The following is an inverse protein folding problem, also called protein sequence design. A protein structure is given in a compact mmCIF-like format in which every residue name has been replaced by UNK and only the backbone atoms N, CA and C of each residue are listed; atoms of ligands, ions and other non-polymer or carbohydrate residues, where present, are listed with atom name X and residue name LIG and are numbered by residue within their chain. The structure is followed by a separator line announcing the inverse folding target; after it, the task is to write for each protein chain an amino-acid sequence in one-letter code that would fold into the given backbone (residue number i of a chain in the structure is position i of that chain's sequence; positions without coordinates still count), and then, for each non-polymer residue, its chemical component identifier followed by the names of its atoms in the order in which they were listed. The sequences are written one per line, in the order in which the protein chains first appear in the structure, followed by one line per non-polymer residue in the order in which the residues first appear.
data_IF_266924557525
#
_entry.id   IF_266924557525
#
_cell.length_a   1.000
_cell.length_b   1.000
_cell.length_c   1.000
_cell.angle_alpha   90.00
_cell.angle_beta   90.00
_cell.angle_gamma   90.00
#
_symmetry.space_group_name_H-M   'P 1'
#
loop_
_entity.id
_entity.type
_entity.pdbx_description
1 polymer ?
#
# COMPACT_ATOMS: atom_id res chain seq x y z
N UNK A 1 -17.37 8.94 13.93
CA UNK A 1 -15.78 9.45 14.22
C UNK A 1 -15.39 8.71 15.26
N UNK A 2 -14.13 7.96 15.30
CA UNK A 2 -13.34 7.52 16.14
C UNK A 2 -12.03 8.37 15.81
N UNK A 3 -12.39 9.79 16.76
CA UNK A 3 -11.39 11.05 16.49
C UNK A 3 -10.15 10.72 16.98
N UNK A 4 -9.33 10.55 16.39
CA UNK A 4 -7.64 10.52 16.12
C UNK A 4 -7.26 11.58 15.78
N UNK A 5 -7.71 13.02 15.92
CA UNK A 5 -6.72 13.89 16.08
C UNK A 5 -5.80 13.79 17.17
N UNK A 6 -4.59 14.23 16.52
CA UNK A 6 -3.30 14.71 17.23
C UNK A 6 -3.21 14.22 18.61
N UNK A 7 -3.27 13.13 19.40
CA UNK A 7 -2.88 13.11 20.87
C UNK A 7 -1.58 12.59 21.03
N UNK A 8 -0.84 13.02 21.93
CA UNK A 8 0.81 12.58 22.75
C UNK A 8 0.61 10.72 22.45
N UNK A 9 1.86 10.13 21.47
CA UNK A 9 2.18 8.92 21.52
C UNK A 9 2.00 7.67 22.75
N UNK A 10 2.57 8.77 23.85
CA UNK A 10 2.74 8.41 25.75
C UNK A 10 1.54 8.04 26.29
N UNK A 11 0.42 7.94 25.47
CA UNK A 11 -1.17 7.22 26.46
C UNK A 11 -1.80 6.92 26.00
N UNK A 12 -1.26 5.66 25.25
CA UNK A 12 -2.43 4.60 24.58
C UNK A 12 -2.83 3.80 25.59
N UNK A 13 -4.16 3.46 26.02
CA UNK A 13 -4.82 2.37 27.14
C UNK A 13 -4.20 0.78 26.28
N UNK A 14 -3.93 -0.31 27.23
CA UNK A 14 -3.69 -1.60 26.81
C UNK A 14 -4.97 -1.68 26.20
N UNK A 15 -6.22 -1.33 26.43
CA UNK A 15 -7.34 -2.27 25.83
C UNK A 15 -7.18 -1.49 24.39
N UNK A 16 -6.63 0.02 23.74
CA UNK A 16 -6.60 0.37 22.89
C UNK A 16 -5.74 -0.26 21.58
N UNK A 17 -4.68 -0.91 22.27
CA UNK A 17 -3.65 -1.59 21.59
C UNK A 17 -4.27 -2.48 21.57
N UNK A 18 -4.29 -3.59 22.19
CA UNK A 18 -5.46 -4.88 21.95
C UNK A 18 -6.52 -4.80 20.83
N UNK A 19 -7.22 -3.54 20.94
CA UNK A 19 -8.41 -3.39 19.49
C UNK A 19 -7.73 -3.29 18.37
N UNK A 20 -6.70 -2.92 18.44
CA UNK A 20 -5.77 -2.25 16.94
C UNK A 20 -5.52 -3.28 16.53
N UNK A 21 -5.00 -4.10 17.66
CA UNK A 21 -4.73 -5.62 17.04
C UNK A 21 -5.30 -6.86 16.25
N UNK A 22 -6.41 -6.45 16.96
CA UNK A 22 -7.42 -7.11 16.48
C UNK A 22 -7.77 -6.60 15.18
N UNK A 23 -8.26 -5.17 15.00
CA UNK A 23 -8.47 -4.64 13.56
C UNK A 23 -7.29 -5.24 13.27
N UNK A 24 -6.30 -5.09 12.90
CA UNK A 24 -4.77 -5.11 12.32
C UNK A 24 -5.12 -6.85 11.57
N UNK A 25 -5.48 -8.16 12.56
CA UNK A 25 -5.55 -8.94 11.85
C UNK A 25 -6.73 -9.64 11.53
N UNK A 26 -8.12 -8.83 11.33
CA UNK A 26 -9.45 -8.99 10.76
C UNK A 26 -8.86 -7.80 9.19
N UNK A 27 -8.37 -7.04 9.34
CA UNK A 27 -8.08 -6.73 8.19
C UNK A 27 -6.99 -7.94 6.89
N UNK A 28 -6.11 -8.08 8.20
CA UNK A 28 -5.37 -9.16 7.15
C UNK A 28 -5.96 -10.34 6.46
N UNK A 29 -6.79 -10.88 7.14
CA UNK A 29 -7.74 -12.00 6.84
C UNK A 29 -8.83 -11.37 5.87
N UNK A 30 -9.20 -10.61 5.87
CA UNK A 30 -10.29 -9.76 4.92
C UNK A 30 -9.58 -9.20 3.49
N UNK A 31 -8.20 -9.28 3.31
CA UNK A 31 -7.26 -8.73 2.42
C UNK A 31 -7.44 -10.04 1.46
N UNK A 32 -6.39 -11.17 2.56
CA UNK A 32 -6.38 -12.51 1.92
C UNK A 32 -7.81 -13.01 1.17
N UNK A 33 -8.64 -13.13 1.58
CA UNK A 33 -9.97 -13.89 1.31
C UNK A 33 -10.12 -12.62 -0.12
N UNK A 34 -10.39 -11.74 0.08
CA UNK A 34 -10.82 -10.70 -1.24
C UNK A 34 -9.62 -11.33 -2.38
N UNK A 35 -8.33 -11.44 -2.41
CA UNK A 35 -7.37 -11.53 -2.99
C UNK A 35 -7.33 -13.25 -3.78
N UNK A 36 -7.81 -14.11 -3.23
CA UNK A 36 -8.01 -15.37 -3.38
C UNK A 36 -8.91 -16.07 -3.27
N UNK A 37 -10.29 -15.80 -3.24
CA UNK A 37 -11.13 -16.05 -3.29
C UNK A 37 -12.40 -15.13 -4.63
N UNK A 38 -12.69 -16.11 -5.52
CA UNK A 38 -13.83 -15.31 -6.21
C UNK A 38 -15.30 -15.30 -6.00
N UNK A 39 -15.04 -13.97 -5.78
CA UNK A 39 -16.42 -13.40 -5.33
C UNK A 39 -17.30 -12.66 -6.77
N UNK A 40 -18.57 -13.09 -6.58
CA UNK A 40 -19.38 -13.05 -7.78
C UNK A 40 -19.95 -11.45 -7.57
N UNK A 41 -19.61 -11.00 -6.36
CA UNK A 41 -20.52 -8.98 -6.60
C UNK A 41 -18.68 -8.24 -6.14
N UNK A 42 -19.15 -7.33 -7.01
CA UNK A 42 -18.30 -5.64 -6.62
C UNK A 42 -18.05 -5.97 -4.94
N UNK A 43 -17.16 -5.67 -5.01
CA UNK A 43 -16.82 -5.08 -3.25
C UNK A 43 -16.18 -3.65 -3.54
N UNK A 44 -16.59 -2.77 -3.00
CA UNK A 44 -16.14 -1.43 -2.69
C UNK A 44 -15.28 -1.41 -1.37
N UNK A 45 -14.87 0.08 -1.09
CA UNK A 45 -14.29 0.03 -0.13
C UNK A 45 -14.27 2.03 -0.12
N UNK A 46 -15.03 2.54 1.36
CA UNK A 46 -15.46 3.64 1.51
C UNK A 46 -14.47 4.09 2.71
N UNK A 47 -14.13 5.45 3.35
CA UNK A 47 -13.96 5.79 4.17
C UNK A 47 -15.34 5.88 5.21
N UNK A 48 -15.20 6.20 6.31
CA UNK A 48 -16.08 6.33 7.61
C UNK A 48 -16.26 7.22 7.52
N UNK A 49 -17.78 7.42 6.87
CA UNK A 49 -18.80 9.50 6.72
C UNK A 49 -19.51 9.22 7.60
N UNK A 50 -20.13 10.55 8.13
CA UNK A 50 -21.38 10.37 9.02
C UNK A 50 -22.44 10.35 8.51
N UNK A 51 -22.56 10.59 6.88
CA UNK A 51 -23.40 10.34 6.22
C UNK A 51 -23.76 8.67 5.85
N UNK A 52 -22.32 7.83 5.39
CA UNK A 52 -22.34 6.30 5.84
C UNK A 52 -22.68 5.61 6.92
N UNK A 53 -22.72 6.21 8.00
CA UNK A 53 -22.74 5.89 9.06
C UNK A 53 -24.14 5.82 9.56
N UNK A 54 -25.03 6.94 9.19
CA UNK A 54 -26.41 7.04 9.19
C UNK A 54 -27.18 6.04 8.22
N UNK A 55 -26.72 6.16 7.25
CA UNK A 55 -27.29 4.74 6.46
C UNK A 55 -27.43 3.29 6.99
N UNK A 56 -26.23 3.22 7.83
CA UNK A 56 -25.85 1.79 8.15
C UNK A 56 -26.90 1.60 9.06
N UNK A 57 -26.87 3.08 10.39
CA UNK A 57 -27.61 2.83 11.34
C UNK A 57 -28.57 2.49 10.92
N UNK A 58 -29.39 3.03 10.03
CA UNK A 58 -31.18 2.87 9.50
C UNK A 58 -31.15 1.72 9.16
N UNK A 59 -30.10 1.30 8.15
CA UNK A 59 -30.30 -0.41 8.02
C UNK A 59 -29.98 -1.15 8.76
N UNK A 60 -29.54 -1.08 9.57
CA UNK A 60 -29.12 -2.08 10.84
C UNK A 60 -30.87 -1.85 11.92
N UNK A 61 -31.39 -0.42 12.34
CA UNK A 61 -32.55 -0.32 12.86
C UNK A 61 -34.08 -0.90 11.92
N UNK A 62 -33.81 -1.02 10.75
CA UNK A 62 -34.84 -1.88 9.81
C UNK A 62 -34.28 -3.23 10.34
N UNK A 63 -33.51 -3.48 9.98
CA UNK A 63 -33.13 -5.25 9.67
C UNK A 63 -33.96 -5.53 11.05
N UNK A 64 -33.58 -5.19 12.33
CA UNK A 64 -33.69 -5.40 13.66
C UNK A 64 -35.25 -5.21 14.38
N UNK A 65 -35.77 -4.48 13.78
CA UNK A 65 -37.39 -3.87 13.46
C UNK A 65 -38.46 -5.31 12.80
N UNK A 66 -37.82 -5.77 12.12
CA UNK A 66 -38.24 -7.37 11.28
C UNK A 66 -38.91 -6.61 9.73
N UNK A 67 -38.55 -5.13 9.76
CA UNK A 67 -39.32 -4.41 8.50
C UNK A 67 -37.94 -4.54 7.21
N UNK A 68 -37.79 -5.94 6.51
CA UNK A 68 -37.47 -6.08 5.56
C UNK A 68 -37.53 -4.53 4.39
N UNK A 69 -36.64 -4.20 3.78
CA UNK A 69 -36.70 -3.34 2.77
C UNK A 69 -37.13 -3.84 1.78
N UNK A 70 -38.33 -3.41 1.69
CA UNK A 70 -39.60 -3.65 0.95
C UNK A 70 -39.78 -2.55 -0.16
N UNK A 71 -40.87 -2.71 -1.20
CA UNK A 71 -41.41 -1.84 -2.40
C UNK A 71 -42.57 -0.76 -1.38
N UNK A 72 -42.88 -1.30 -0.07
CA UNK A 72 -43.42 -0.31 0.78
C UNK A 72 -43.20 0.56 1.75
N UNK A 73 -41.88 0.16 2.27
CA UNK A 73 -41.11 0.55 3.36
C UNK A 73 -40.10 1.55 3.18
N UNK A 74 -40.02 1.73 1.78
CA UNK A 74 -38.88 2.86 0.92
C UNK A 74 -37.28 2.00 1.17
N UNK A 75 -36.62 1.93 0.12
CA UNK A 75 -35.09 1.07 0.31
C UNK A 75 -33.83 2.28 -0.50
N UNK A 76 -32.92 1.87 0.15
CA UNK A 76 -31.81 2.78 -0.24
C UNK A 76 -31.39 2.09 -1.43
N UNK A 77 -30.85 2.66 -2.71
CA UNK A 77 -30.53 2.38 -3.79
C UNK A 77 -29.35 2.51 -4.03
N UNK A 78 -27.98 1.91 -4.17
CA UNK A 78 -26.54 1.98 -3.93
C UNK A 78 -26.45 2.36 -5.82
N UNK A 79 -25.69 3.23 -6.59
CA UNK A 79 -25.89 3.22 -7.78
C UNK A 79 -24.03 3.60 -7.49
N UNK A 80 -23.16 2.53 -8.21
CA UNK A 80 -22.08 3.40 -8.38
C UNK A 80 -21.73 3.73 -10.03
N UNK A 81 -21.27 5.05 -10.16
CA UNK A 81 -21.26 5.77 -11.05
C UNK A 81 -19.56 5.46 -11.12
N UNK A 82 -19.20 5.09 -12.78
CA UNK A 82 -17.70 5.10 -13.20
C UNK A 82 -17.83 4.75 -14.72
N UNK A 83 -17.28 4.70 -15.36
CA UNK A 83 -16.68 4.06 -16.65
C UNK A 83 -16.50 2.59 -16.79
N UNK A 84 -16.93 1.83 -17.86
CA UNK A 84 -16.48 0.54 -17.80
C UNK A 84 -15.13 0.38 -17.80
N UNK A 85 -14.62 -0.68 -16.97
CA UNK A 85 -13.32 -1.21 -16.85
C UNK A 85 -12.23 -1.71 -18.10
N UNK A 86 -11.48 -1.02 -18.50
CA UNK A 86 -10.63 -1.38 -19.75
C UNK A 86 -9.34 -1.55 -19.39
N UNK A 87 -8.95 -2.64 -19.87
CA UNK A 87 -7.54 -3.62 -19.95
C UNK A 87 -6.61 -2.32 -20.45
N UNK A 88 -5.28 -2.39 -19.08
CA UNK A 88 -4.06 -1.47 -19.54
C UNK A 88 -3.10 -1.99 -20.32
N UNK A 89 -2.73 -2.08 -21.33
CA UNK A 89 -1.57 -2.52 -22.38
C UNK A 89 -0.80 -2.02 -21.86
N UNK A 90 0.45 -3.06 -21.63
CA UNK A 90 1.53 -2.75 -21.19
C UNK A 90 2.30 -1.79 -20.25
N UNK A 91 1.42 -2.01 -18.79
CA UNK A 91 1.94 -1.38 -17.89
C UNK A 91 3.40 -0.41 -17.84
N UNK A 92 4.12 0.63 -17.62
CA UNK A 92 5.24 1.09 -16.96
C UNK A 92 5.35 1.06 -15.91
N UNK A 93 6.89 -0.05 -15.57
CA UNK A 93 7.61 0.64 -14.31
C UNK A 93 8.99 1.39 -14.51
N UNK A 94 9.01 2.04 -13.25
CA UNK A 94 10.36 3.13 -13.57
C UNK A 94 11.09 2.78 -12.23
N UNK A 95 12.41 2.47 -12.68
CA UNK A 95 13.56 1.83 -11.78
C UNK A 95 14.43 3.46 -11.13
N UNK A 96 14.53 3.80 -9.80
CA UNK A 96 15.46 4.75 -10.05
C UNK A 96 16.39 4.57 -9.63
N UNK A 97 18.30 4.88 -10.06
CA UNK A 97 19.27 4.38 -9.24
C UNK A 97 20.09 6.01 -9.37
N UNK A 98 20.40 6.13 -8.04
CA UNK A 98 21.55 6.80 -7.45
C UNK A 98 22.82 6.37 -7.41
N UNK A 99 23.73 6.99 -7.56
CA UNK A 99 25.57 6.89 -7.53
C UNK A 99 26.31 7.47 -6.47
N UNK A 100 26.89 7.13 -5.77
CA UNK A 100 27.89 7.90 -4.67
C UNK A 100 28.92 7.19 -4.96
N UNK A 101 30.43 7.76 -5.33
CA UNK A 101 31.39 7.40 -6.02
C UNK A 101 32.34 7.24 -4.69
N UNK A 102 32.90 6.59 -4.33
CA UNK A 102 34.26 6.03 -3.30
C UNK A 102 35.49 6.92 -4.23
N UNK A 103 36.67 7.21 -3.02
CA UNK A 103 37.93 7.48 -3.22
C UNK A 103 38.93 5.99 -4.02
N UNK A 104 38.90 6.45 -5.28
CA UNK A 104 40.48 5.85 -4.97
C UNK A 104 41.60 5.80 -5.20
N UNK A 105 42.45 4.92 -4.45
CA UNK A 105 44.01 5.18 -4.05
C UNK A 105 44.86 5.89 -6.03
N UNK A 106 45.29 6.60 -5.42
CA UNK A 106 46.32 6.91 -6.49
C UNK A 106 47.18 5.53 -7.15
N UNK A 107 47.33 5.15 -8.41
CA UNK A 107 47.55 4.09 -8.74
C UNK A 107 46.80 2.78 -9.04
N UNK A 108 45.61 2.39 -8.09
CA UNK A 108 44.88 1.00 -8.77
C UNK A 108 44.11 1.14 -10.05
N UNK A 109 44.47 0.49 -10.88
CA UNK A 109 43.77 -0.01 -11.91
C UNK A 109 42.60 -0.40 -11.66
N UNK A 110 42.10 -1.15 -10.29
CA UNK A 110 40.82 -2.15 -10.14
C UNK A 110 40.29 -1.15 -10.11
N UNK A 111 38.80 -1.71 -10.11
CA UNK A 111 37.77 -1.18 -10.19
C UNK A 111 37.12 -1.19 -8.64
N UNK A 112 36.95 -0.16 -7.99
CA UNK A 112 36.39 -0.08 -6.65
C UNK A 112 35.10 -0.97 -6.27
N UNK A 113 35.40 -1.71 -5.34
CA UNK A 113 33.87 -2.61 -5.03
C UNK A 113 32.82 -1.77 -4.59
N UNK A 114 31.44 -2.05 -4.93
CA UNK A 114 30.19 -1.57 -5.03
C UNK A 114 29.42 -2.46 -4.00
N UNK A 115 28.94 -1.42 -2.82
CA UNK A 115 27.69 -2.11 -2.33
C UNK A 115 26.38 -1.75 -2.23
N UNK A 116 25.94 -2.24 -2.72
CA UNK A 116 23.94 -1.92 -3.43
C UNK A 116 23.22 -2.02 -2.24
N UNK A 117 22.73 -0.89 -1.84
CA UNK A 117 21.52 -0.62 -0.88
C UNK A 117 20.03 -0.56 -1.90
N UNK A 118 19.12 -1.10 -1.78
CA UNK A 118 17.95 -1.41 -2.53
C UNK A 118 16.69 -1.45 -1.47
N UNK A 119 15.40 -1.05 -2.21
CA UNK A 119 14.30 -1.02 -1.92
C UNK A 119 13.28 -0.77 -3.12
N UNK A 120 12.22 -1.61 -2.77
CA UNK A 120 11.13 -1.56 -3.40
C UNK A 120 10.24 -0.83 -3.34
N UNK A 121 9.31 0.12 -3.93
CA UNK A 121 8.46 1.41 -3.68
C UNK A 121 7.12 1.08 -3.71
N UNK A 122 6.80 0.16 -5.06
CA UNK A 122 5.53 -0.38 -5.26
C UNK A 122 4.68 -0.83 -4.42
N UNK A 123 3.54 -0.61 -4.02
CA UNK A 123 2.00 -1.61 -3.13
C UNK A 123 1.61 -2.17 -4.13
N UNK A 124 0.64 -3.31 -3.42
CA UNK A 124 -0.51 -3.88 -3.81
C UNK A 124 -1.22 -4.25 -2.76
N UNK A 125 -2.63 -3.79 -3.03
CA UNK A 125 -3.52 -4.54 -2.40
C UNK A 125 -4.70 -4.48 -2.50
N UNK A 126 -6.11 -5.05 -2.25
CA UNK A 126 -7.12 -5.21 -2.49
C UNK A 126 -8.11 -4.08 -3.24
N UNK A 127 -7.50 -2.75 -2.55
CA UNK A 127 -8.09 -1.53 -3.18
C UNK A 127 -7.12 -0.75 -3.40
N UNK A 128 -6.52 -0.92 -4.82
CA UNK A 128 -5.41 0.12 -5.39
C UNK A 128 -5.46 1.57 -4.96
N UNK A 129 -6.33 2.11 -4.78
CA UNK A 129 -6.49 3.48 -4.56
C UNK A 129 -6.04 3.59 -2.60
N UNK A 130 -5.88 2.42 -1.99
CA UNK A 130 -6.05 2.46 -0.62
C UNK A 130 -4.90 1.89 -0.07
N UNK A 131 -4.10 1.62 -1.13
CA UNK A 131 -2.57 0.57 -0.62
C UNK A 131 -1.60 1.39 -0.78
N UNK A 132 -1.36 1.85 0.28
CA UNK A 132 -0.66 2.53 0.85
C UNK A 132 1.13 2.23 1.13
N UNK A 133 1.18 1.17 2.02
CA UNK A 133 2.09 0.01 2.21
C UNK A 133 2.71 1.34 3.23
N UNK A 134 2.90 1.23 4.55
CA UNK A 134 3.87 2.12 4.79
C UNK A 134 4.36 1.75 6.02
N UNK A 135 4.38 0.37 6.45
CA UNK A 135 5.93 -0.62 6.97
C UNK A 135 6.21 -1.24 5.64
N UNK A 136 5.47 -1.80 4.95
CA UNK A 136 5.99 -3.20 4.01
C UNK A 136 6.85 -2.80 2.86
N UNK A 137 6.75 -1.41 2.28
CA UNK A 137 7.59 -0.99 1.50
C UNK A 137 8.27 0.74 1.43
N UNK A 138 7.06 1.29 2.41
CA UNK A 138 7.87 2.80 3.11
C UNK A 138 8.39 2.38 3.44
N UNK A 139 8.72 1.71 4.61
CA UNK A 139 9.81 1.84 5.68
C UNK A 139 11.37 1.59 5.25
N UNK A 140 11.27 0.72 4.06
CA UNK A 140 12.64 0.62 3.35
C UNK A 140 12.81 1.83 2.90
N UNK A 141 12.46 2.40 1.78
CA UNK A 141 12.03 3.62 1.16
C UNK A 141 12.81 4.80 2.04
N UNK A 142 12.24 4.98 3.18
CA UNK A 142 12.54 5.84 4.14
C UNK A 142 13.56 5.85 4.49
N UNK A 143 14.66 4.13 4.98
CA UNK A 143 15.66 4.18 5.46
C UNK A 143 16.27 4.27 4.11
N UNK A 144 16.81 4.09 2.63
CA UNK A 144 17.02 3.91 1.83
C UNK A 144 17.48 5.44 1.73
N UNK A 145 16.59 6.30 1.32
CA UNK A 145 16.65 7.39 1.70
C UNK A 145 17.64 8.49 2.83
N UNK A 146 17.74 8.00 3.93
CA UNK A 146 18.20 8.79 5.07
C UNK A 146 19.80 7.59 4.95
N UNK A 147 19.94 6.55 4.88
CA UNK A 147 21.53 6.34 4.32
C UNK A 147 21.98 6.92 3.65
N UNK A 148 21.49 7.03 2.14
CA UNK A 148 22.34 8.04 1.47
C UNK A 148 22.10 9.22 1.51
N UNK A 149 21.31 10.19 2.54
CA UNK A 149 22.07 10.99 3.00
C UNK A 149 23.12 11.09 4.05
N UNK A 150 22.92 10.26 4.89
CA UNK A 150 24.00 9.98 6.21
C UNK A 150 25.27 9.93 5.11
N UNK A 151 25.43 9.05 4.27
CA UNK A 151 26.85 8.99 3.60
C UNK A 151 26.84 9.74 2.32
N UNK A 152 26.42 10.57 2.23
CA UNK A 152 26.92 11.67 1.04
C UNK A 152 26.99 12.58 2.05
N UNK A 153 26.99 13.05 3.28
CA UNK A 153 27.65 13.75 4.13
C UNK A 153 29.26 13.45 4.35
N UNK A 154 29.40 11.79 4.73
CA UNK A 154 31.11 11.10 4.67
C UNK A 154 31.33 11.35 3.68
N UNK A 155 31.00 11.17 2.59
CA UNK A 155 31.27 10.87 0.83
C UNK A 155 31.63 12.66 0.76
N UNK A 156 30.86 13.19 0.85
CA UNK A 156 31.10 14.92 0.63
C UNK A 156 32.88 15.19 0.35
N UNK A 157 33.09 14.98 2.01
CA UNK A 157 34.69 15.51 2.45
C UNK A 157 35.73 14.14 1.58
N UNK A 158 36.79 14.55 1.11
CA UNK A 158 37.84 13.65 0.51
C UNK A 158 38.25 13.13 1.61
N UNK A 159 38.56 13.26 2.79
CA UNK A 159 39.17 12.97 4.00
C UNK A 159 38.56 12.14 4.09
N UNK A 160 37.14 11.48 4.46
CA UNK A 160 36.61 10.90 4.87
C UNK A 160 35.68 9.63 4.07
N UNK A 161 35.70 10.28 2.69
CA UNK A 161 35.44 9.17 1.67
C UNK A 161 35.96 7.79 1.58
N UNK A 162 35.12 6.96 1.80
CA UNK A 162 35.43 5.78 1.89
C UNK A 162 36.19 5.23 0.02
N UNK A 163 36.50 3.62 0.70
CA UNK A 163 37.05 2.48 -0.40
C UNK A 163 35.80 1.99 -1.27
N UNK A 164 34.91 2.49 -1.15
CA UNK A 164 33.56 1.76 -1.73
C UNK A 164 32.92 2.70 -2.41
N UNK A 165 32.34 2.15 -3.35
CA UNK A 165 30.89 2.92 -4.59
C UNK A 165 29.55 2.49 -3.61
N UNK A 166 28.99 3.26 -3.19
CA UNK A 166 27.54 2.89 -2.46
C UNK A 166 26.54 3.01 -4.04
N UNK A 167 26.09 2.20 -4.16
CA UNK A 167 24.76 2.10 -5.16
C UNK A 167 23.36 2.27 -4.62
N UNK A 168 22.77 3.06 -4.70
CA UNK A 168 21.15 3.04 -4.09
C UNK A 168 20.37 2.98 -5.37
N UNK A 169 19.30 1.41 -5.45
CA UNK A 169 18.10 1.28 -6.05
C UNK A 169 16.91 1.46 -5.24
N UNK A 170 15.90 2.02 -5.89
CA UNK A 170 14.32 2.49 -5.73
C UNK A 170 14.23 1.75 -6.42
N UNK A 171 13.50 0.30 -6.74
CA UNK A 171 12.94 -0.59 -7.49
C UNK A 171 11.53 -0.51 -7.79
N UNK A 172 10.73 -0.63 -8.67
CA UNK A 172 9.43 -0.73 -9.08
C UNK A 172 9.58 -2.34 -9.50
N UNK A 173 7.55 -2.66 -9.68
CA UNK A 173 8.04 -3.86 -9.58
C UNK A 173 7.68 -5.11 -8.76
N UNK A 174 7.61 -4.71 -7.58
CA UNK A 174 7.78 -5.41 -6.26
C UNK A 174 7.21 -6.58 -5.89
N UNK A 175 5.75 -6.25 -6.03
CA UNK A 175 4.71 -7.23 -5.80
C UNK A 175 4.46 -8.46 -6.70
N UNK A 176 4.85 -7.87 -8.13
CA UNK A 176 5.07 -8.35 -9.16
C UNK A 176 6.61 -9.46 -9.80
N UNK A 177 7.01 -9.98 -8.29
CA UNK A 177 7.63 -10.86 -8.41
C UNK A 177 9.40 -9.86 -8.75
N UNK A 178 9.36 -8.94 -8.18
CA UNK A 178 10.24 -7.99 -8.56
C UNK A 178 10.83 -7.31 -9.74
N UNK A 179 10.03 -7.37 -10.77
CA UNK A 179 10.14 -7.31 -12.02
C UNK A 179 10.84 -6.07 -12.52
N UNK A 180 10.88 -5.19 -11.98
CA UNK A 180 11.64 -3.88 -12.05
C UNK A 180 13.60 -4.12 -11.67
N UNK A 181 13.63 -4.88 -10.45
CA UNK A 181 14.90 -4.88 -9.72
C UNK A 181 15.09 -6.17 -10.80
N UNK A 182 14.56 -7.32 -11.70
CA UNK A 182 15.37 -7.84 -12.40
C UNK A 182 15.50 -7.23 -14.02
N UNK A 183 14.95 -6.31 -14.63
CA UNK A 183 14.98 -5.48 -15.66
C UNK A 183 16.52 -4.74 -15.35
N UNK A 184 16.44 -4.07 -13.52
CA UNK A 184 17.63 -2.65 -13.46
C UNK A 184 18.73 -3.82 -13.76
N UNK A 185 18.65 -5.07 -12.92
CA UNK A 185 20.10 -5.91 -12.80
C UNK A 185 20.51 -6.37 -14.59
N UNK A 186 19.55 -6.29 -14.97
CA UNK A 186 19.73 -7.03 -16.71
C UNK A 186 20.48 -5.69 -17.27
N UNK A 187 19.69 -4.64 -17.05
CA UNK A 187 20.47 -3.46 -17.76
C UNK A 187 22.07 -3.04 -17.87
N UNK A 188 22.72 -3.67 -16.60
CA UNK A 188 23.93 -3.59 -16.22
C UNK A 188 25.12 -4.42 -17.31
N UNK A 189 25.98 -3.38 -17.64
CA UNK A 189 27.31 -4.34 -18.19
C UNK A 189 27.71 -5.22 -17.02
N UNK A 190 28.05 -6.53 -17.67
CA UNK A 190 28.75 -7.65 -16.85
C UNK A 190 29.58 -7.43 -16.15
N UNK A 191 30.72 -6.36 -16.41
CA UNK A 191 31.65 -5.56 -15.43
C UNK A 191 30.96 -4.91 -14.14
N UNK A 192 30.05 -3.81 -14.60
CA UNK A 192 29.20 -3.39 -13.67
C UNK A 192 28.91 -4.50 -12.09
N UNK A 193 27.69 -5.33 -12.80
CA UNK A 193 27.30 -6.91 -12.08
C UNK A 193 28.75 -7.27 -11.21
N UNK A 194 29.95 -7.44 -12.18
CA UNK A 194 30.60 -8.48 -10.85
C UNK A 194 32.06 -7.27 -10.12
N UNK A 195 30.95 -5.70 -9.77
CA UNK A 195 31.73 -5.27 -9.08
C UNK A 195 30.96 -5.08 -7.84
N UNK A 196 29.86 -5.56 -7.86
CA UNK A 196 29.02 -5.46 -6.76
C UNK A 196 29.19 -7.21 -5.85
N UNK A 197 30.09 -6.41 -4.65
CA UNK A 197 30.23 -7.68 -3.52
C UNK A 197 29.09 -7.86 -3.47
N UNK A 198 28.05 -7.35 -2.95
CA UNK A 198 27.30 -7.63 -2.57
C UNK A 198 25.78 -6.46 -2.31
N UNK A 199 24.77 -6.76 -2.41
CA UNK A 199 23.16 -6.13 -2.23
C UNK A 199 22.65 -6.52 -0.84
N UNK A 200 21.80 -5.12 -0.23
CA UNK A 200 21.12 -5.22 1.11
C UNK A 200 20.37 -4.46 0.36
N UNK A 201 18.78 -5.40 0.83
CA UNK A 201 17.85 -5.03 -0.11
C UNK A 201 16.80 -4.76 1.33
N UNK A 202 16.27 -3.61 1.59
CA UNK A 202 15.67 -3.61 2.61
C UNK A 202 13.88 -3.35 2.57
N UNK A 203 13.15 -4.12 3.57
CA UNK A 203 11.90 -4.59 3.43
C UNK A 203 11.25 -4.74 4.72
N UNK A 204 10.04 -3.98 4.84
CA UNK A 204 9.62 -4.09 6.36
C UNK A 204 10.13 -4.28 7.52
N UNK A 205 10.76 -3.04 7.64
CA UNK A 205 11.44 -3.15 9.03
C UNK A 205 11.09 -1.65 9.54
N UNK A 206 9.73 -1.54 10.01
CA UNK A 206 8.97 -0.57 10.94
C UNK A 206 8.05 -1.35 11.71
N UNK A 207 7.74 -2.36 11.77
CA UNK A 207 6.96 -2.91 12.74
C UNK A 207 7.42 -3.75 14.05
N UNK A 208 8.94 -3.99 13.98
CA UNK A 208 9.33 -5.01 14.86
C UNK A 208 9.76 -4.76 16.44
N UNK A 209 9.23 -5.61 17.38
CA UNK A 209 9.73 -5.62 18.41
C UNK A 209 11.08 -5.37 18.55
N UNK A 210 11.73 -6.74 19.09
CA UNK A 210 13.46 -6.87 19.03
C UNK A 210 14.38 -7.51 17.89
N UNK A 211 13.06 -8.51 17.16
CA UNK A 211 14.25 -9.01 16.23
C UNK A 211 14.22 -8.37 14.77
N UNK A 212 15.16 -8.86 14.07
CA UNK A 212 15.09 -8.46 12.51
C UNK A 212 15.56 -10.15 12.10
N UNK A 213 15.42 -10.34 10.97
CA UNK A 213 16.01 -11.20 10.16
C UNK A 213 16.54 -10.74 9.00
N UNK A 214 17.96 -11.56 8.48
CA UNK A 214 18.67 -11.33 7.31
C UNK A 214 18.44 -12.71 6.64
N UNK A 215 16.96 -12.59 5.29
CA UNK A 215 17.43 -13.96 4.69
C UNK A 215 17.98 -13.65 3.32
N UNK A 216 18.71 -14.75 3.15
CA UNK A 216 19.95 -14.80 2.16
C UNK A 216 19.76 -16.07 1.29
N UNK A 217 20.13 -16.24 -0.14
CA UNK A 217 20.09 -17.36 -1.11
C UNK A 217 21.15 -17.63 -1.01
N UNK A 218 22.30 -17.41 -1.14
CA UNK A 218 23.82 -18.09 -1.00
C UNK A 218 24.29 -18.87 0.42
N UNK A 219 24.80 -19.53 0.48
CA UNK A 219 24.84 -20.46 1.76
C UNK A 219 25.75 -19.55 2.16
N UNK A 220 25.46 -19.99 4.06
CA UNK A 220 26.10 -18.80 4.40
C UNK A 220 27.86 -18.94 5.18
N UNK A 221 28.08 -19.84 4.48
CA UNK A 221 29.55 -19.82 3.95
C UNK A 221 30.57 -19.17 2.97
N UNK A 222 29.40 -17.96 2.47
CA UNK A 222 29.89 -17.19 1.18
C UNK A 222 30.55 -16.39 2.41
N UNK A 223 32.22 -16.18 2.30
CA UNK A 223 32.52 -14.67 2.44
C UNK A 223 31.51 -13.47 2.75
N UNK A 224 31.33 -13.04 1.72
CA UNK A 224 30.56 -11.71 1.90
C UNK A 224 28.79 -11.97 2.78
N UNK A 225 28.00 -13.00 2.58
CA UNK A 225 27.36 -13.42 3.65
C UNK A 225 27.75 -13.35 5.10
N UNK A 226 28.47 -14.13 5.59
CA UNK A 226 29.25 -13.98 6.57
C UNK A 226 30.11 -12.78 7.18
N UNK A 227 30.04 -11.95 6.47
CA UNK A 227 30.88 -10.48 6.73
C UNK A 227 29.33 -9.73 6.73
N UNK A 228 28.29 -9.61 6.12
CA UNK A 228 26.91 -9.22 6.18
C UNK A 228 26.62 -8.86 7.83
N UNK A 229 26.65 -11.14 7.98
CA UNK A 229 25.60 -11.42 9.24
C UNK A 229 26.56 -10.87 10.45
N UNK A 230 28.53 -11.21 10.45
CA UNK A 230 28.51 -10.91 11.38
C UNK A 230 29.22 -9.29 11.94
N UNK A 231 29.08 -8.21 10.95
CA UNK A 231 28.59 -6.88 10.72
C UNK A 231 27.53 -6.02 11.21
N UNK A 232 26.23 -7.11 11.24
CA UNK A 232 25.11 -6.49 11.29
C UNK A 232 25.33 -7.33 12.90
N UNK A 233 24.93 -8.42 13.22
CA UNK A 233 25.24 -8.95 14.71
C UNK A 233 26.08 -7.92 15.80
N UNK A 234 27.39 -7.90 15.22
CA UNK A 234 27.71 -7.00 16.13
C UNK A 234 27.32 -5.39 16.23
N UNK A 235 26.89 -5.05 15.50
CA UNK A 235 26.16 -3.49 15.82
C UNK A 235 24.71 -3.28 16.71
N UNK A 236 24.00 -5.18 15.97
CA UNK A 236 22.94 -5.15 16.63
C UNK A 236 23.03 -5.46 18.39
N UNK A 237 23.78 -6.09 18.67
CA UNK A 237 24.11 -6.19 20.33
C UNK A 237 24.80 -5.19 20.46
N UNK A 238 24.95 -3.97 20.37
CA UNK A 238 24.93 -2.93 20.91
C UNK A 238 24.01 -1.92 21.01
N UNK A 239 22.94 -2.15 20.08
CA UNK A 239 21.63 -1.38 19.93
C UNK A 239 20.78 -2.08 20.54
N UNK A 240 21.04 -3.38 21.72
CA UNK A 240 20.13 -4.64 22.06
C UNK A 240 19.33 -5.08 20.84
N UNK A 241 19.32 -5.29 19.60
CA UNK A 241 18.69 -5.87 18.84
C UNK A 241 18.95 -6.85 18.61
N UNK A 242 18.18 -8.45 17.96
CA UNK A 242 18.56 -9.73 17.98
C UNK A 242 18.65 -9.82 16.42
N UNK A 243 19.45 -10.07 15.56
CA UNK A 243 19.84 -10.21 14.17
C UNK A 243 19.75 -12.27 14.29
N UNK A 244 18.30 -12.11 12.93
CA UNK A 244 18.96 -14.10 12.90
C UNK A 244 19.27 -13.98 11.56
N UNK A 245 20.01 -15.33 11.01
CA UNK A 245 19.99 -15.45 9.79
C UNK A 245 19.25 -16.40 8.80
N UNK A 246 18.14 -16.17 7.79
CA UNK A 246 17.54 -17.45 6.97
C UNK A 246 17.99 -17.68 6.29
N UNK A 247 18.93 -19.09 5.51
CA UNK A 247 19.25 -19.64 4.58
C UNK A 247 18.26 -20.58 3.64
N UNK A 248 18.11 -19.83 2.21
CA UNK A 248 16.98 -20.25 1.17
C UNK A 248 17.60 -20.60 0.47
N UNK A 249 17.48 -22.10 0.06
CA UNK A 249 18.33 -21.84 -1.80
C UNK A 249 17.27 -21.11 -3.08
N UNK A 250 17.82 -20.71 -3.85
CA UNK A 250 16.53 -20.49 -4.47
C UNK A 250 16.23 -21.52 -5.65
N UNK A 251 15.17 -21.99 -6.39
CA UNK A 251 14.85 -22.57 -7.33
C UNK A 251 14.96 -22.14 -8.57
N UNK A 252 15.60 -21.91 -9.85
CA UNK A 252 15.84 -20.93 -10.40
C UNK A 252 14.44 -21.34 -11.79
N UNK A 253 13.54 -22.81 -11.85
CA UNK A 253 12.67 -22.82 -12.06
C UNK A 253 11.22 -22.27 -11.85
N UNK A 254 11.39 -21.97 -10.64
CA UNK A 254 10.16 -21.47 -10.03
C UNK A 254 9.92 -19.88 -10.52
N UNK A 255 8.87 -19.39 -11.46
CA UNK A 255 9.13 -17.98 -12.00
C UNK A 255 8.83 -17.13 -10.61
N UNK A 256 8.14 -17.89 -9.62
CA UNK A 256 8.23 -16.78 -8.32
C UNK A 256 8.96 -16.59 -7.63
N UNK A 257 8.91 -15.28 -7.52
CA UNK A 257 10.32 -14.36 -6.12
C UNK A 257 9.62 -13.50 -5.52
N UNK A 258 9.90 -14.47 -3.61
CA UNK A 258 9.56 -13.37 -2.77
C UNK A 258 9.67 -12.95 -2.45
N UNK A 259 11.75 -12.77 -2.22
CA UNK A 259 12.29 -11.68 -1.83
C UNK A 259 13.35 -10.93 -2.97
N UNK A 260 13.39 -9.94 -2.97
CA UNK A 260 13.91 -9.07 -3.75
C UNK A 260 15.88 -9.67 -3.84
N UNK A 261 16.43 -10.14 -3.15
CA UNK A 261 17.64 -10.66 -3.26
C UNK A 261 17.55 -12.03 -4.40
N UNK A 262 16.86 -12.33 -4.47
CA UNK A 262 16.28 -13.71 -5.49
C UNK A 262 17.06 -13.06 -6.91
N UNK A 263 16.40 -11.83 -7.15
CA UNK A 263 16.46 -11.26 -8.35
C UNK A 263 18.39 -11.45 -8.63
N UNK A 264 18.82 -10.77 -7.72
CA UNK A 264 20.13 -10.58 -7.67
C UNK A 264 20.97 -11.94 -7.24
N UNK A 265 20.27 -12.79 -6.74
CA UNK A 265 21.03 -14.71 -6.90
C UNK A 265 20.91 -14.92 -8.29
N UNK A 266 19.47 -14.91 -8.69
CA UNK A 266 19.63 -15.58 -10.25
C UNK A 266 20.37 -14.82 -11.12
N UNK A 267 20.98 -13.85 -11.06
CA UNK A 267 21.74 -12.92 -11.69
C UNK A 267 23.29 -12.97 -11.18
N UNK A 268 23.61 -14.16 -10.15
CA UNK A 268 25.08 -14.29 -9.08
C UNK A 268 25.18 -13.47 -8.59
N UNK A 269 25.10 -12.46 -8.43
CA UNK A 269 24.84 -11.18 -7.42
C UNK A 269 24.83 -11.90 -5.93
N UNK A 270 25.66 -11.16 -5.01
CA UNK A 270 24.91 -11.44 -4.15
C UNK A 270 24.37 -10.56 -2.80
N UNK A 271 23.00 -11.07 -2.38
CA UNK A 271 22.25 -9.87 -1.62
C UNK A 271 21.91 -10.86 -0.33
N UNK A 272 21.16 -9.71 0.49
CA UNK A 272 20.74 -10.30 1.24
C UNK A 272 19.24 -9.49 1.36
N UNK A 273 17.96 -9.64 2.38
CA UNK A 273 16.88 -8.82 2.64
C UNK A 273 16.77 -8.78 3.82
N UNK A 274 17.31 -7.49 4.20
CA UNK A 274 16.74 -7.40 5.84
C UNK A 274 15.14 -7.42 6.08
N UNK A 275 14.93 -7.64 6.56
CA UNK A 275 12.87 -7.88 7.35
C UNK A 275 12.82 -8.35 8.35
N UNK A 276 11.45 -7.98 8.94
CA UNK A 276 10.88 -8.14 10.40
C UNK A 276 10.78 -9.24 10.24
N UNK A 277 10.01 -10.12 8.92
CA UNK A 277 9.32 -10.47 8.58
C UNK A 277 10.27 -12.28 8.49
N UNK A 278 9.68 -13.12 9.44
CA UNK A 278 10.25 -14.32 9.33
C UNK A 278 10.40 -15.63 8.45
N UNK A 279 8.93 -15.55 7.49
CA UNK A 279 9.01 -16.25 6.30
C UNK A 279 8.61 -15.43 5.42
N UNK A 280 9.06 -16.15 3.85
CA UNK A 280 8.12 -15.21 2.79
C UNK A 280 6.71 -15.18 2.91
N UNK A 281 6.20 -14.34 2.52
CA UNK A 281 5.11 -14.10 1.92
C UNK A 281 4.56 -14.66 1.35
N UNK A 282 3.47 -14.66 1.07
CA UNK A 282 2.53 -15.50 -0.14
C UNK A 282 2.44 -14.34 -1.50
N UNK A 283 1.76 -14.61 -2.43
CA UNK A 283 2.01 -13.67 -3.51
C UNK A 283 0.80 -12.69 -3.16
N UNK A 284 1.13 -11.54 -3.67
CA UNK A 284 0.42 -10.45 -3.25
C UNK A 284 0.64 -10.27 -1.90
N UNK A 285 0.88 -11.34 -1.07
CA UNK A 285 0.78 -10.27 0.87
C UNK A 285 1.82 -9.67 0.81
N UNK A 286 1.11 -8.93 2.23
CA UNK A 286 2.22 -8.10 2.86
C UNK A 286 3.02 -7.27 1.82
N UNK A 287 2.35 -6.40 0.62
CA UNK A 287 2.76 -6.11 -0.33
C UNK A 287 1.93 -4.37 -0.33
N UNK A 288 1.80 -3.83 0.92
CA UNK A 288 1.29 -2.60 1.23
C UNK A 288 -0.45 -2.64 1.11
N UNK A 289 -1.39 -3.78 2.06
CA UNK A 289 -2.37 -3.99 1.70
C UNK A 289 -3.27 -2.88 3.11
N UNK A 290 -4.39 -3.15 3.10
CA UNK A 290 -5.59 -2.35 3.67
C UNK A 290 -4.86 -1.85 4.88
N UNK A 291 -4.56 -2.91 5.82
CA UNK A 291 -3.56 -3.15 7.51
C UNK A 291 -2.20 -2.37 7.32
N UNK A 292 -1.75 -2.34 6.43
CA UNK A 292 -0.37 -1.61 6.19
C UNK A 292 -0.71 0.00 5.97
N UNK A 293 -0.98 0.71 7.48
CA UNK A 293 -1.64 2.06 7.50
C UNK A 293 -0.61 2.74 8.72
N UNK A 294 -0.31 3.53 8.74
CA UNK A 294 0.55 4.82 9.12
C UNK A 294 0.54 4.33 10.65
N UNK A 295 -0.56 4.40 10.87
CA UNK A 295 -1.35 3.56 13.00
C UNK A 295 -0.49 2.64 13.29
N UNK A 296 0.07 1.66 12.25
CA UNK A 296 1.27 0.49 12.63
C UNK A 296 2.32 0.27 11.95
N UNK A 297 2.69 1.31 12.06
CA UNK A 297 4.51 1.87 12.07
C UNK A 297 4.81 2.14 12.89
N UNK A 298 6.12 1.43 13.53
CA UNK A 298 6.92 2.22 14.78
C UNK A 298 7.96 2.90 14.17
N UNK A 299 7.87 4.50 14.32
CA UNK A 299 9.21 5.50 13.82
C UNK A 299 10.78 4.92 14.67
N UNK A 300 10.34 4.66 15.98
CA UNK A 300 11.67 4.18 16.58
C UNK A 300 12.39 3.01 16.28
N UNK A 301 11.72 2.06 15.63
CA UNK A 301 11.98 0.78 14.98
C UNK A 301 12.49 1.27 13.88
N UNK A 302 12.23 2.35 13.14
CA UNK A 302 13.07 2.22 11.57
C UNK A 302 14.15 3.58 12.23
N UNK A 303 14.08 3.95 13.21
CA UNK A 303 15.62 4.77 13.67
C UNK A 303 16.20 4.13 13.69
N UNK A 304 16.01 3.19 14.93
CA UNK A 304 16.59 1.95 15.17
C UNK A 304 17.63 0.76 13.89
N UNK A 305 16.75 0.47 13.00
CA UNK A 305 16.83 -0.10 11.75
C UNK A 305 17.87 0.89 10.95
N UNK A 306 17.33 1.72 10.68
CA UNK A 306 18.39 2.51 10.05
C UNK A 306 19.79 2.42 10.53
N UNK A 307 19.80 3.00 11.81
CA UNK A 307 21.21 3.01 12.67
C UNK A 307 21.64 1.79 12.29
N UNK A 308 21.11 0.77 12.61
CA UNK A 308 21.81 -0.51 12.43
C UNK A 308 22.48 -0.61 11.10
N UNK A 309 21.74 -0.26 9.59
CA UNK A 309 21.79 -0.76 8.19
C UNK A 309 23.57 0.12 8.27
N UNK A 310 23.07 1.67 8.08
CA UNK A 310 24.73 2.56 8.33
C UNK A 310 25.64 2.07 8.96
N UNK A 311 25.46 1.85 10.06
CA UNK A 311 26.91 1.47 11.10
C UNK A 311 27.01 0.43 10.99
N UNK A 312 26.57 -0.42 10.12
CA UNK A 312 26.60 -1.72 10.00
C UNK A 312 27.72 -1.80 8.40
N UNK A 313 27.22 -0.83 7.77
CA UNK A 313 28.26 -0.57 6.26
C UNK A 313 29.40 0.07 6.40
N UNK A 314 28.95 1.46 7.54
CA UNK A 314 29.94 2.49 7.58
C UNK A 314 31.07 1.64 8.25
N UNK A 315 31.15 1.01 9.05
CA UNK A 315 32.24 0.04 9.86
C UNK A 315 33.14 -0.80 8.80
N UNK A 316 32.20 -1.42 7.54
CA UNK A 316 32.98 -2.35 6.73
C UNK A 316 33.24 -1.61 5.49
N UNK A 317 33.00 -0.33 4.93
CA UNK A 317 33.83 0.77 4.37
C UNK A 317 34.88 0.86 5.06
N UNK A 318 35.09 1.68 5.87
CA UNK A 318 36.33 1.83 6.87
C UNK A 318 37.07 0.73 7.14
N UNK A 319 36.88 -0.74 7.25
CA UNK A 319 37.34 -1.18 8.07
C UNK A 319 37.66 -1.83 9.23
N UNK A 320 36.81 -1.21 10.56
CA UNK A 320 36.69 -0.88 11.72
C UNK A 320 36.25 -2.48 11.93
N UNK A 321 36.75 -3.17 13.02
CA UNK A 321 36.45 -4.06 13.73
C UNK A 321 36.00 -4.40 15.24
N UNK A 322 36.44 -3.43 15.61
CA UNK A 322 36.04 -2.79 17.19
C UNK A 322 34.92 -2.92 17.97
N UNK A 323 34.57 -3.32 18.68
CA UNK A 323 33.36 -2.72 19.64
C UNK A 323 33.34 -1.50 20.31
N UNK A 324 32.22 -0.61 20.42
CA UNK A 324 31.79 0.40 20.95
C UNK A 324 32.48 1.93 19.76
N UNK A 325 32.34 1.52 18.45
CA UNK A 325 32.65 2.64 17.18
C UNK A 325 31.30 2.94 17.06
N UNK A 326 31.25 4.31 17.12
CA UNK A 326 29.91 4.70 16.66
C UNK A 326 30.18 5.91 15.74
N UNK A 327 29.98 5.59 14.16
CA UNK A 327 30.12 6.63 13.65
C UNK A 327 28.98 7.51 13.29
N UNK A 328 27.86 6.75 13.47
CA UNK A 328 26.62 7.75 13.38
C UNK A 328 26.00 8.45 15.07
N UNK A 329 26.46 8.71 15.98
CA UNK A 329 26.25 8.69 17.43
C UNK A 329 25.42 10.15 17.19
N UNK A 330 24.24 9.71 18.54
CA UNK A 330 22.94 10.27 18.29
C UNK A 330 23.10 12.16 18.59
N UNK A 331 24.25 12.29 19.48
CA UNK A 331 24.80 14.01 19.58
C UNK A 331 25.77 14.48 18.15
N UNK A 332 26.06 14.03 17.70
CA UNK A 332 26.38 14.68 16.41
C UNK A 332 25.68 15.25 15.24
N UNK A 333 26.01 15.59 14.20
CA UNK A 333 25.81 16.13 12.98
C UNK A 333 25.49 15.12 12.12
N UNK A 334 26.15 13.39 12.31
CA UNK A 334 26.14 12.35 11.36
C UNK A 334 24.70 11.93 12.25
N UNK A 335 23.97 12.03 13.15
CA UNK A 335 22.64 11.02 13.80
C UNK A 335 21.76 11.21 12.56
N UNK A 336 20.93 9.98 13.12
CA UNK A 336 19.85 9.88 12.29
C UNK A 336 18.99 10.69 12.54
N UNK A 337 18.45 11.45 11.44
CA UNK A 337 17.50 12.34 11.35
C UNK A 337 15.96 12.09 11.49
N UNK A 338 15.20 12.06 12.58
CA UNK A 338 13.72 11.53 13.23
C UNK A 338 12.57 12.42 12.42
N UNK A 339 12.93 13.38 12.63
CA UNK A 339 11.78 14.24 12.14
C UNK A 339 11.95 14.24 10.07
N UNK A 340 13.08 13.80 9.41
CA UNK A 340 13.46 14.06 8.09
C UNK A 340 12.26 12.06 7.87
N UNK A 341 12.29 11.09 8.52
CA UNK A 341 12.00 9.98 8.65
C UNK A 341 10.69 10.19 8.69
N UNK A 342 10.34 10.53 9.79
CA UNK A 342 8.68 11.07 9.82
C UNK A 342 8.19 11.57 8.76
N UNK A 343 8.52 13.03 8.61
CA UNK A 343 8.16 13.85 6.93
C UNK A 343 8.33 12.41 5.86
N UNK A 344 8.93 12.09 5.42
CA UNK A 344 9.03 10.94 4.18
C UNK A 344 7.88 9.82 4.71
N UNK A 345 7.56 9.21 6.16
CA UNK A 345 6.83 8.26 5.89
C UNK A 345 5.54 8.84 5.87
N UNK A 346 5.10 10.05 6.65
CA UNK A 346 3.90 10.62 6.10
C UNK A 346 3.37 10.75 4.85
N UNK A 347 4.46 11.32 4.15
CA UNK A 347 4.31 11.51 2.24
C UNK A 347 3.49 9.98 2.50
N UNK A 348 4.44 9.02 2.67
CA UNK A 348 3.81 7.22 2.04
C UNK A 348 3.14 6.17 2.71
N UNK A 349 2.38 7.11 3.13
CA UNK A 349 1.51 6.84 3.92
C UNK A 349 0.14 7.28 3.79
N UNK A 350 0.30 7.88 3.01
CA UNK A 350 -0.74 8.93 2.05
C UNK A 350 -0.66 8.89 0.58
N UNK A 351 0.05 8.47 -0.13
CA UNK A 351 0.13 8.15 -1.37
C UNK A 351 0.00 6.66 -2.04
N UNK A 352 -1.26 6.21 -2.42
CA UNK A 352 -1.33 4.99 -2.66
C UNK A 352 -0.07 4.66 -4.45
N UNK A 353 0.46 3.81 -4.36
CA UNK A 353 2.08 3.49 -5.02
C UNK A 353 1.79 1.96 -5.92
N UNK A 354 0.39 1.59 -6.62
CA UNK A 354 0.36 0.44 -7.10
C UNK A 354 1.07 0.73 -8.92
N UNK A 355 2.11 -0.08 -9.14
CA UNK A 355 3.04 0.36 -10.20
C UNK A 355 2.33 0.55 -11.55
N UNK A 356 0.96 -0.13 -11.73
CA UNK A 356 0.67 -0.80 -13.27
C UNK A 356 -0.41 0.85 -13.07
N UNK A 357 -0.49 1.71 -12.37
CA UNK A 357 -1.54 2.89 -12.31
C UNK A 357 -0.79 4.06 -11.87
N UNK A 358 0.74 4.09 -11.92
CA UNK A 358 1.76 5.04 -11.96
C UNK A 358 1.83 5.37 -13.57
N UNK A 359 2.01 6.46 -13.79
CA UNK A 359 2.28 7.12 -14.56
C UNK A 359 4.11 7.48 -14.72
N UNK A 360 4.86 7.00 -16.06
CA UNK A 360 6.16 7.71 -16.12
C UNK A 360 6.42 8.73 -15.48
N UNK A 361 6.18 9.86 -15.51
CA UNK A 361 6.35 11.28 -14.45
C UNK A 361 5.24 11.23 -13.71
N UNK A 362 5.02 10.57 -12.71
CA UNK A 362 4.59 10.83 -11.23
C UNK A 362 5.37 11.23 -10.77
N UNK A 363 4.20 12.28 -10.04
CA UNK A 363 4.68 13.25 -9.12
C UNK A 363 5.76 12.86 -8.03
N UNK A 364 5.14 11.28 -7.57
CA UNK A 364 5.86 10.75 -6.66
C UNK A 364 7.39 10.19 -6.73
N UNK A 365 7.24 9.65 -7.90
CA UNK A 365 8.73 8.93 -8.66
C UNK A 365 9.16 9.99 -8.72
N UNK A 366 9.03 11.38 -9.21
CA UNK A 366 9.92 12.35 -9.51
C UNK A 366 10.33 13.25 -8.27
N UNK A 367 9.56 12.75 -6.96
CA UNK A 367 9.90 13.60 -5.57
C UNK A 367 10.76 12.46 -5.38
N UNK A 368 11.14 11.39 -5.41
CA UNK A 368 11.68 10.47 -4.58
C UNK A 368 12.99 10.63 -5.74
N UNK A 369 13.27 10.81 -6.80
CA UNK A 369 14.30 11.23 -8.16
C UNK A 369 14.92 12.00 -7.48
N UNK A 370 14.07 13.67 -6.98
CA UNK A 370 15.01 14.92 -6.49
C UNK A 370 15.58 14.72 -5.47
N UNK A 371 14.73 13.62 -4.67
CA UNK A 371 15.27 13.40 -2.66
C UNK A 371 17.05 12.64 -3.38
N UNK A 372 17.04 11.51 -3.79
CA UNK A 372 17.97 11.12 -4.56
C UNK A 372 18.97 12.00 -4.82
N UNK A 373 18.74 12.85 -5.80
CA UNK A 373 19.47 13.36 -6.48
C UNK A 373 20.42 14.58 -5.83
N UNK A 374 19.88 15.06 -4.64
CA UNK A 374 20.18 15.49 -3.51
C UNK A 374 21.18 15.19 -2.63
N UNK A 375 20.99 13.61 -2.50
CA UNK A 375 22.17 12.80 -1.81
C UNK A 375 23.54 11.93 -2.57
N UNK A 376 22.69 12.03 -3.78
CA UNK A 376 23.82 10.94 -4.43
C UNK A 376 24.33 12.26 -5.60
N UNK A 377 25.68 12.17 -6.33
CA UNK A 377 26.45 12.48 -7.48
C UNK A 377 25.80 12.84 -9.00
N UNK A 378 24.91 11.23 -9.17
CA UNK A 378 24.53 10.54 -10.03
C UNK A 378 23.21 10.12 -10.13
N UNK A 379 21.99 10.68 -10.86
CA UNK A 379 21.04 9.95 -10.83
C UNK A 379 20.11 9.65 -11.75
N UNK A 380 20.43 8.29 -12.24
CA UNK A 380 19.83 7.79 -13.71
C UNK A 380 18.23 7.17 -13.23
N UNK A 381 17.41 7.22 -14.19
CA UNK A 381 16.07 6.60 -14.50
C UNK A 381 15.96 5.98 -15.63
N UNK A 382 15.50 4.86 -15.23
CA UNK A 382 15.26 3.43 -16.60
C UNK A 382 13.52 3.14 -16.37
N UNK A 383 13.03 3.42 -17.52
CA UNK A 383 11.44 3.06 -17.88
C UNK A 383 11.49 1.86 -18.54
N UNK A 384 10.51 0.75 -18.17
CA UNK A 384 10.43 -0.50 -18.87
C UNK A 384 9.33 -0.99 -18.52
N UNK A 385 8.86 -1.78 -19.60
CA UNK A 385 7.09 -2.40 -19.26
C UNK A 385 7.49 -3.47 -18.49
N UNK A 386 6.30 -3.29 -17.23
CA UNK A 386 6.12 -4.42 -16.35
C UNK A 386 5.84 -5.60 -17.57
N UNK A 387 6.18 -7.22 -17.20
CA UNK A 387 5.92 -8.02 -17.29
C UNK A 387 4.56 -8.59 -17.50
N UNK A 388 3.91 -9.42 -18.51
CA UNK A 388 2.42 -10.09 -18.02
C UNK A 388 2.22 -10.96 -17.60
N UNK A 389 2.44 -11.01 -16.06
CA UNK A 389 1.90 -11.97 -14.90
C UNK A 389 0.24 -11.47 -14.98
N UNK A 390 -0.36 -10.15 -14.80
CA UNK A 390 -1.37 -9.93 -14.51
C UNK A 390 -1.98 -9.51 -15.55
N UNK A 391 -4.03 -9.93 -15.52
CA UNK A 391 -4.33 -8.91 -16.86
C UNK A 391 -5.05 -7.79 -15.89
N UNK A 392 -4.39 -5.96 -16.18
CA UNK A 392 -4.92 -5.06 -15.28
C UNK A 392 -5.96 -4.21 -16.14
N UNK A 393 -7.16 -3.85 -15.48
CA UNK A 393 -7.73 -3.13 -15.38
C UNK A 393 -7.81 -1.58 -15.24
N UNK A 394 -7.91 -0.51 -15.48
CA UNK A 394 -8.22 0.96 -15.06
C UNK A 394 -9.40 1.01 -14.25
N UNK A 395 -9.76 1.82 -13.69
CA UNK A 395 -10.45 1.92 -12.88
C UNK A 395 -10.08 1.26 -11.01
N UNK A 396 -9.46 2.23 -10.44
CA UNK A 396 -9.17 2.40 -8.97
C UNK A 396 -10.64 2.90 -8.29
N UNK A 397 -11.24 4.24 -8.46
CA UNK A 397 -12.01 4.69 -7.81
C UNK A 397 -13.19 4.46 -8.90
N UNK A 398 -14.38 4.90 -7.58
CA UNK A 398 -15.48 5.34 -8.36
C UNK A 398 -16.70 6.17 -7.27
N UNK A 399 -17.81 6.39 -7.75
CA UNK A 399 -18.25 7.44 -7.01
C UNK A 399 -19.38 7.09 -6.24
N UNK A 400 -19.96 6.32 -5.48
CA UNK A 400 -21.14 5.91 -4.87
C UNK A 400 -21.91 6.84 -4.49
N UNK A 401 -23.17 6.55 -5.40
CA UNK A 401 -24.19 7.27 -5.13
C UNK A 401 -25.61 7.09 -4.31
N UNK A 402 -26.24 6.67 -2.89
CA UNK A 402 -26.81 6.22 -2.81
C UNK A 402 -28.31 7.06 -2.78
N UNK A 403 -29.42 6.73 -3.04
CA UNK A 403 -30.46 7.58 -3.24
C UNK A 403 -31.72 6.73 -2.23
N UNK A 404 -32.35 7.53 -1.52
CA UNK A 404 -33.61 6.96 -0.71
C UNK A 404 -34.72 6.91 -1.81
N UNK A 405 -35.19 5.62 -2.28
CA UNK A 405 -36.19 5.33 -2.69
C UNK A 405 -37.61 5.72 -1.97
N UNK A 406 -38.35 6.37 -2.82
CA UNK A 406 -39.98 6.73 -2.06
C UNK A 406 -40.53 5.28 -2.17
N UNK A 407 -41.09 5.34 -1.00
CA UNK A 407 -42.62 4.02 -0.84
C UNK A 407 -43.38 4.06 -2.07
N UNK A 408 -43.64 2.67 -2.34
CA UNK A 408 -45.10 2.71 -3.87
C UNK A 408 -45.99 3.23 -2.73
N UNK A 409 -46.12 3.27 -1.50
CA UNK A 409 -47.24 3.69 -0.64
C UNK A 409 -48.04 5.23 -1.12
N UNK A 410 -46.41 5.97 -1.05
CA UNK A 410 -46.60 7.23 -1.68
C UNK A 410 -47.18 7.86 -3.11
N UNK A 411 -46.71 6.33 -4.04
CA UNK A 411 -47.43 6.33 -5.26
C UNK A 411 -49.19 6.12 -5.15
N UNK A 412 -49.54 5.47 -4.30
CA UNK A 412 -50.46 5.18 -3.95
C UNK A 412 -51.65 5.86 -3.14
N UNK A 413 -50.95 6.61 -2.48
CA UNK A 413 -51.58 7.60 -1.64
C UNK A 413 -52.11 8.72 -2.83
N UNK A 414 -50.73 9.03 -3.79
CA UNK A 414 -51.02 10.10 -4.44
C UNK A 414 -52.25 9.87 -5.54
N UNK A 415 -52.21 8.81 -5.80
CA UNK A 415 -53.16 8.01 -7.01
C UNK A 415 -54.48 8.25 -6.23
N UNK A 416 -54.63 7.78 -4.61
CA UNK A 416 -55.96 7.99 -4.06
C UNK A 416 -56.45 9.74 -4.00
N UNK A 417 -55.60 10.72 -3.72
CA UNK A 417 -55.19 11.75 -3.95
C UNK A 417 -56.19 12.46 -4.75
N UNK A 418 -55.56 11.99 -5.87
CA UNK A 418 -55.93 12.46 -7.35
C UNK A 418 -57.11 11.52 -7.78
N UNK A 419 -57.24 10.39 -7.45
CA UNK A 419 -58.81 9.58 -7.82
C UNK A 419 -59.99 10.56 -7.24
N UNK A 420 -59.69 10.63 -5.55
CA UNK A 420 -60.45 11.61 -4.98
C UNK A 420 -61.01 12.86 -5.46
N UNK A 421 -59.75 13.67 -5.35
CA UNK A 421 -60.26 15.16 -6.25
C UNK A 421 -61.16 15.22 -7.64
N UNK A 422 -60.88 14.08 -8.37
CA UNK A 422 -61.48 13.62 -9.58
C UNK A 422 -62.99 13.17 -9.46
N UNK A 423 -63.02 12.42 -8.33
CA UNK A 423 -64.32 12.22 -8.05
C UNK A 423 -65.09 13.30 -7.87
N UNK A 424 -64.71 14.17 -6.53
CA UNK A 424 -65.48 15.29 -5.95
C UNK A 424 -65.44 16.56 -6.97
N UNK A 425 -64.99 16.82 -8.04
CA UNK A 425 -64.71 17.58 -9.20
C UNK A 425 -66.26 16.75 -10.13
N UNK A 426 -65.92 15.80 -10.67
CA UNK A 426 -67.19 15.06 -11.09
C UNK A 426 -68.53 15.48 -10.52
N UNK A 427 -68.64 15.10 -9.32
CA UNK A 427 -69.75 15.24 -8.35
C UNK A 427 -70.09 16.58 -8.66
N UNK A 428 -69.51 17.37 -8.44
CA UNK A 428 -69.36 19.14 -8.48
C UNK A 428 -70.09 19.48 -9.77
N UNK A 429 -69.56 19.12 -10.59
CA UNK A 429 -69.91 19.47 -11.75
C UNK A 429 -71.26 18.74 -12.44
N UNK A 430 -71.81 17.58 -12.23
CA UNK A 430 -72.80 17.17 -12.02
C UNK A 430 -73.89 17.80 -11.29
N UNK A 431 -73.64 17.97 -10.20
CA UNK A 431 -74.32 18.55 -9.55
C UNK A 431 -74.83 19.65 -9.65
N UNK A 432 -73.78 20.50 -10.12
CA UNK A 432 -74.15 22.06 -10.70
C UNK A 432 -74.68 22.05 -12.29
N UNK A 433 -74.48 21.58 -13.21
CA UNK A 433 -75.42 21.79 -14.18
C UNK A 433 -76.40 20.63 -14.41
N UNK A 434 -76.58 19.62 -13.68
CA UNK A 434 -77.75 18.44 -14.05
C UNK A 434 -78.92 18.32 -12.76
N UNK A 435 -78.47 19.31 -11.41
CA UNK A 435 -79.26 18.82 -10.41
C UNK A 435 -78.78 16.82 -9.81
N UNK A 436 -79.17 17.31 -8.36
CA UNK A 436 -78.95 15.99 -7.38
C UNK A 436 -79.12 14.88 -7.87
N UNK A 437 -80.54 14.89 -8.53
CA UNK A 437 -81.42 13.45 -8.78
C UNK A 437 -80.57 13.17 -9.81
N UNK A 438 -80.34 13.41 -10.77
CA UNK A 438 -79.24 12.90 -12.04
C UNK A 438 -78.09 12.41 -11.83
N UNK A 439 -77.25 12.28 -10.50
CA UNK A 439 -76.36 12.03 -9.78
C UNK A 439 -76.93 10.61 -9.27
N UNK A 440 -78.07 10.51 -8.67
CA UNK A 440 -78.61 9.32 -7.64
C UNK A 440 -79.09 8.67 -9.09
N UNK A 441 -79.67 8.79 -10.32
CA UNK A 441 -80.12 7.68 -10.95
C UNK A 441 -78.99 7.14 -11.82
N UNK A 442 -77.95 7.86 -11.90
CA UNK A 442 -76.62 7.08 -12.73
C UNK A 442 -75.76 5.73 -11.58
N UNK A 443 -76.49 5.63 -10.76
CA UNK A 443 -76.00 4.82 -9.08
C UNK A 443 -76.94 3.94 -8.73
N UNK A 444 -78.53 4.08 -9.35
CA UNK A 444 -79.59 3.02 -9.23
C UNK A 444 -79.63 2.01 -10.35
N UNK A 445 -79.86 0.64 -9.79
CA UNK A 445 -79.72 -0.17 -10.65
C UNK A 445 -81.07 -0.05 -11.36
N UNK A 446 -80.88 -0.66 -12.83
CA UNK A 446 -81.97 -0.45 -13.81
C UNK A 446 -82.70 -1.14 -13.54
N UNK A 447 -83.97 -1.18 -13.45
CA UNK A 447 -85.21 -2.06 -13.07
C UNK A 447 -85.48 -3.34 -13.71
N UNK A 448 -85.43 -4.55 -13.20
CA UNK A 448 -85.62 -5.99 -13.78
C UNK A 448 -86.09 -5.82 -15.42
N UNK A 449 -86.38 -5.92 -16.28
CA UNK A 449 -87.04 -5.92 -17.54
C UNK A 449 -87.37 -7.37 -17.23
N UNK A 450 -89.25 -7.04 -16.94
CA UNK A 450 -89.82 -7.92 -16.57
C UNK A 450 -90.78 -8.06 -18.39
N UNK A 451 -89.87 -9.44 -18.24
CA UNK A 451 -90.16 -10.20 -20.04
C UNK A 451 -91.94 -10.46 -19.56
N UNK A 452 -92.57 -9.67 -20.84
CA UNK A 452 -93.81 -10.10 -20.95
C UNK A 452 -93.86 -11.42 -21.86
N UNK A 453 -94.55 -12.66 -21.32
CA UNK A 453 -94.78 -13.74 -21.90
C UNK A 453 -95.78 -13.27 -22.12
N UNK A 454 -96.31 -14.21 -23.91
CA UNK A 454 -97.72 -13.64 -24.82
C UNK A 454 -98.85 -13.49 -24.44
#
# INVERSE_FOLDING_TARGET
MLNFENRDPTSESKYQIHEKKLIKNVLVELERLLIYANIPYPVYFAFEDDDIDAVLADVKRNDASGQPATATTGSYKLVVSGPEPKRIASPTITNIQGWLPGLKADGDLNQLPTIAIVASYDTFGTAPALSVGSDSNGSGIVALLEIARLFSLLYSNPKTRGRYNLLFGLTSGGPYNYNGTHKWLRSFDQRLRESIDYAICLNSIGSWDNKLWIHVSKPPENAFIKQIFEGFSTVAEELGIEVGLKHKKINISNPRVAWEHEQFSRLRVTAATLTELSAPPELLESTGGLSDSRHFVNEDAIVRSIKLVAESIARHVYGYQGKNIQIFADDTSLAVNAPYIRSWLDILSQTPRVAPFLSKNDPFVMALKKELQAHTHEVNVQHEVLDEMFTIYDLTKAKLNIYQVASVTFDLLLLLVLGSYLITLFTFLVITTRGLDDLISLFRRPPSRKVKAV
#
